data_IF_377700686968
#
_entry.id   IF_377700686968
#
_cell.length_a   1.000
_cell.length_b   1.000
_cell.length_c   1.000
_cell.angle_alpha   90.00
_cell.angle_beta   90.00
_cell.angle_gamma   90.00
#
_symmetry.space_group_name_H-M   'P 1'
#
loop_
_entity.id
_entity.type
_entity.pdbx_description
1 polymer ?
#
# COMPACT_ATOMS: atom_id res chain seq x y z
N UNK A 1 8.33 -41.14 -9.16
CA UNK A 1 7.52 -40.93 -10.93
C UNK A 1 8.90 -40.80 -12.13
N UNK A 2 8.08 -42.00 -12.89
CA UNK A 2 9.18 -42.18 -13.94
C UNK A 2 9.33 -40.89 -15.25
N UNK A 3 10.59 -40.51 -15.60
CA UNK A 3 10.68 -39.53 -16.71
C UNK A 3 9.96 -39.02 -17.51
N UNK A 4 8.72 -40.44 -18.01
CA UNK A 4 8.30 -40.28 -19.05
C UNK A 4 6.66 -39.18 -18.72
N UNK A 5 6.17 -39.66 -17.13
CA UNK A 5 5.31 -39.11 -16.73
C UNK A 5 5.38 -37.64 -16.68
N UNK A 6 6.24 -37.44 -15.89
CA UNK A 6 7.06 -36.00 -15.99
C UNK A 6 6.96 -35.21 -17.31
N UNK A 7 7.89 -35.68 -18.34
CA UNK A 7 7.29 -34.93 -19.90
C UNK A 7 6.40 -35.03 -20.07
N UNK A 8 5.16 -35.52 -19.97
CA UNK A 8 3.91 -35.56 -20.40
C UNK A 8 3.37 -34.86 -19.48
N UNK A 9 3.41 -34.28 -18.25
CA UNK A 9 2.94 -33.08 -17.44
C UNK A 9 3.15 -31.76 -18.42
N UNK A 10 4.97 -32.21 -18.74
CA UNK A 10 5.53 -30.74 -19.39
C UNK A 10 5.00 -30.04 -20.07
N UNK A 11 4.80 -31.48 -21.30
CA UNK A 11 4.42 -31.12 -23.01
C UNK A 11 3.01 -31.12 -22.75
N UNK A 12 1.91 -31.19 -21.55
CA UNK A 12 0.73 -30.54 -21.67
C UNK A 12 0.71 -29.09 -21.18
N UNK A 13 1.30 -28.74 -20.06
CA UNK A 13 1.85 -27.20 -19.05
C UNK A 13 2.06 -26.05 -20.48
N UNK A 14 2.98 -26.96 -21.66
CA UNK A 14 3.30 -26.30 -22.93
C UNK A 14 2.24 -26.25 -23.96
N UNK A 15 0.89 -26.93 -23.88
CA UNK A 15 0.12 -26.61 -24.92
C UNK A 15 -1.11 -26.26 -24.42
N UNK A 16 -1.93 -25.56 -24.49
CA UNK A 16 -3.09 -24.65 -24.31
C UNK A 16 -3.95 -25.39 -25.18
N UNK A 17 -3.97 -26.36 -26.16
CA UNK A 17 -4.93 -26.61 -26.30
C UNK A 17 -4.83 -28.20 -27.52
N UNK A 18 -4.53 -29.00 -26.16
CA UNK A 18 -4.16 -30.51 -25.82
C UNK A 18 -5.58 -31.55 -26.29
N UNK A 19 -6.94 -32.03 -26.89
CA UNK A 19 -7.58 -32.48 -26.96
C UNK A 19 -8.02 -33.75 -26.14
N UNK A 20 -8.91 -33.53 -25.39
CA UNK A 20 -9.41 -34.29 -23.62
C UNK A 20 -9.03 -36.20 -24.06
N UNK A 21 -9.23 -36.66 -25.76
CA UNK A 21 -9.10 -37.99 -26.55
C UNK A 21 -7.57 -38.24 -26.97
N UNK A 22 -6.68 -37.21 -26.02
CA UNK A 22 -4.92 -37.32 -26.01
C UNK A 22 -4.68 -37.94 -25.09
N UNK A 23 -5.15 -38.02 -23.81
CA UNK A 23 -4.76 -38.29 -22.63
C UNK A 23 -4.77 -39.43 -22.16
N UNK A 24 -3.60 -40.61 -22.46
CA UNK A 24 -3.55 -41.85 -21.79
C UNK A 24 -4.06 -42.25 -20.88
N UNK A 25 -5.61 -43.64 -21.49
CA UNK A 25 -5.93 -44.07 -20.66
C UNK A 25 -5.55 -45.05 -19.51
N UNK A 26 -4.36 -45.30 -19.45
CA UNK A 26 -3.27 -46.17 -18.17
C UNK A 26 -2.99 -44.92 -17.50
N UNK A 27 -2.93 -43.56 -17.56
CA UNK A 27 -2.90 -42.76 -16.70
C UNK A 27 -3.52 -42.31 -16.12
N UNK A 28 -5.05 -42.07 -16.78
CA UNK A 28 -6.36 -41.45 -15.87
C UNK A 28 -6.38 -42.41 -14.65
N UNK A 29 -6.49 -43.68 -14.48
CA UNK A 29 -6.41 -44.32 -13.61
C UNK A 29 -5.01 -44.45 -12.47
N UNK A 30 -4.14 -44.07 -13.05
CA UNK A 30 -3.12 -43.91 -11.85
C UNK A 30 -3.16 -43.05 -10.73
N UNK A 31 -3.76 -43.18 -9.87
CA UNK A 31 -4.16 -42.06 -8.72
C UNK A 31 -2.81 -41.60 -8.28
N UNK A 32 -1.61 -42.22 -8.48
CA UNK A 32 -0.32 -41.28 -7.87
C UNK A 32 -0.06 -40.49 -8.86
N UNK A 33 -0.09 -40.78 -10.19
CA UNK A 33 0.16 -39.70 -10.92
C UNK A 33 -0.50 -38.62 -11.16
N UNK A 34 -2.10 -38.77 -11.24
CA UNK A 34 -3.19 -37.86 -11.28
C UNK A 34 -3.10 -37.49 -9.87
N UNK A 35 -2.56 -37.77 -8.29
CA UNK A 35 -2.85 -36.76 -7.52
C UNK A 35 -1.47 -35.94 -8.07
N UNK A 36 -0.04 -35.98 -8.21
CA UNK A 36 0.76 -34.97 -8.47
C UNK A 36 0.63 -34.43 -9.38
N UNK A 37 -0.30 -34.46 -10.90
CA UNK A 37 -0.86 -33.65 -11.51
C UNK A 37 -1.60 -32.57 -10.54
N UNK A 38 -2.54 -33.01 -10.21
CA UNK A 38 -3.45 -32.21 -9.52
C UNK A 38 -2.99 -30.89 -8.23
N UNK A 39 -1.91 -31.69 -7.51
CA UNK A 39 -1.31 -30.78 -7.01
C UNK A 39 -0.41 -29.39 -7.99
N UNK A 40 -0.10 -29.72 -8.64
CA UNK A 40 0.51 -28.60 -9.82
C UNK A 40 -0.61 -27.77 -10.37
N UNK A 41 -1.73 -28.19 -10.79
CA UNK A 41 -3.23 -27.36 -11.50
C UNK A 41 -4.14 -28.52 -11.43
N UNK A 42 -4.85 -27.83 -10.55
CA UNK A 42 -6.51 -28.96 -9.93
C UNK A 42 -7.13 -29.11 -11.49
N UNK A 43 -6.91 -28.09 -12.60
CA UNK A 43 -7.81 -28.85 -13.37
C UNK A 43 -7.71 -30.29 -14.27
N UNK A 44 -5.98 -31.05 -13.68
CA UNK A 44 -5.89 -32.02 -14.03
C UNK A 44 -6.92 -32.96 -13.71
N UNK A 45 -8.39 -32.65 -12.96
CA UNK A 45 -8.97 -33.94 -12.37
C UNK A 45 -9.70 -34.55 -13.62
N UNK A 46 -10.28 -33.42 -14.63
CA UNK A 46 -10.50 -33.89 -15.85
C UNK A 46 -10.45 -35.21 -16.22
N UNK A 47 -9.03 -35.25 -16.64
CA UNK A 47 -8.93 -36.48 -17.22
C UNK A 47 -8.44 -37.54 -16.42
N UNK A 48 -8.92 -37.33 -15.25
CA UNK A 48 -9.22 -38.62 -14.39
C UNK A 48 -10.02 -39.58 -14.37
N UNK A 49 -10.27 -41.10 -14.41
CA UNK A 49 -11.18 -41.98 -14.62
C UNK A 49 -12.54 -41.43 -13.48
N UNK A 50 -13.23 -42.35 -13.83
CA UNK A 50 -14.50 -41.86 -13.00
C UNK A 50 -14.34 -42.22 -11.13
N UNK A 51 -13.30 -43.56 -11.10
CA UNK A 51 -13.05 -44.07 -10.52
C UNK A 51 -11.87 -42.62 -9.29
N UNK A 52 -11.06 -42.60 -10.04
CA UNK A 52 -10.03 -41.68 -9.36
C UNK A 52 -11.08 -40.02 -9.50
N UNK A 53 -11.99 -39.99 -10.21
CA UNK A 53 -13.09 -38.54 -9.91
C UNK A 53 -13.35 -38.57 -8.48
N UNK A 54 -13.70 -39.81 -8.48
CA UNK A 54 -15.17 -40.29 -7.25
C UNK A 54 -13.43 -40.44 -5.48
N UNK A 55 -12.40 -40.21 -5.76
CA UNK A 55 -11.81 -40.37 -4.78
C UNK A 55 -11.38 -38.82 -3.90
N UNK A 56 -12.05 -39.24 -2.88
CA UNK A 56 -12.22 -37.93 -2.12
C UNK A 56 -10.71 -37.43 -1.97
N UNK A 57 -9.89 -37.83 -1.90
CA UNK A 57 -8.23 -37.53 -1.17
C UNK A 57 -7.59 -36.61 -2.72
N UNK A 58 -7.79 -37.41 -3.76
CA UNK A 58 -7.39 -36.93 -4.65
C UNK A 58 -8.35 -35.66 -5.93
N UNK A 59 -9.43 -35.53 -4.96
CA UNK A 59 -10.52 -34.09 -5.67
C UNK A 59 -10.15 -33.35 -4.30
N UNK A 60 -9.90 -33.34 -3.23
CA UNK A 60 -9.16 -32.31 -2.30
C UNK A 60 -8.41 -31.69 -2.75
N UNK A 61 -6.97 -32.44 -3.13
CA UNK A 61 -6.09 -31.70 -3.48
C UNK A 61 -6.32 -30.47 -5.04
N UNK A 62 -7.13 -31.12 -5.79
CA UNK A 62 -7.48 -30.87 -6.97
C UNK A 62 -8.44 -29.31 -6.84
N UNK A 63 -9.67 -29.08 -5.77
CA UNK A 63 -9.88 -28.21 -5.98
C UNK A 63 -9.84 -27.00 -4.92
N UNK A 64 -8.74 -27.84 -3.74
CA UNK A 64 -7.40 -26.78 -2.58
C UNK A 64 -6.42 -25.86 -3.86
N UNK A 65 -6.13 -26.27 -5.07
CA UNK A 65 -5.26 -25.21 -6.30
C UNK A 65 -6.47 -25.05 -7.29
N UNK A 66 -7.16 -25.75 -7.63
CA UNK A 66 -8.23 -24.80 -8.45
C UNK A 66 -9.90 -25.30 -8.32
N UNK A 67 -10.78 -24.21 -7.62
CA UNK A 67 -12.05 -24.72 -7.06
C UNK A 67 -12.49 -24.99 -7.62
N UNK A 68 -12.57 -24.61 -9.24
CA UNK A 68 -13.60 -25.08 -10.21
C UNK A 68 -13.33 -26.61 -10.90
N UNK A 69 -12.02 -27.14 -10.16
CA UNK A 69 -12.13 -28.62 -10.45
C UNK A 69 -12.73 -29.73 -9.79
N UNK A 70 -13.71 -28.76 -8.51
CA UNK A 70 -14.95 -29.51 -8.47
C UNK A 70 -16.45 -29.97 -9.63
N UNK A 71 -16.01 -29.20 -10.65
CA UNK A 71 -16.69 -29.58 -11.69
C UNK A 71 -16.75 -31.05 -12.36
N UNK A 72 -15.45 -31.50 -12.09
CA UNK A 72 -15.32 -32.93 -12.50
C UNK A 72 -15.01 -34.08 -11.57
N UNK A 73 -15.71 -33.84 -10.17
CA UNK A 73 -15.55 -34.30 -9.52
C UNK A 73 -16.71 -35.36 -9.38
N UNK A 74 -16.72 -36.96 -9.03
CA UNK A 74 -18.09 -37.27 -9.09
C UNK A 74 -19.58 -37.11 -8.54
N UNK A 75 -20.53 -37.31 -8.38
CA UNK A 75 -21.82 -36.27 -7.96
C UNK A 75 -22.06 -36.49 -6.44
N UNK A 76 -21.39 -37.46 -5.71
CA UNK A 76 -21.47 -38.22 -4.38
C UNK A 76 -20.19 -36.74 -3.71
N UNK A 77 -19.55 -36.81 -4.15
CA UNK A 77 -18.14 -35.73 -3.85
C UNK A 77 -18.42 -34.41 -4.10
N UNK A 78 -19.50 -33.76 -5.07
CA UNK A 78 -19.80 -33.17 -5.39
C UNK A 78 -21.62 -32.48 -4.50
N UNK A 79 -21.76 -33.91 -3.67
CA UNK A 79 -22.92 -33.32 -2.78
C UNK A 79 -22.08 -33.78 -1.29
N UNK A 80 -20.66 -33.66 -0.81
CA UNK A 80 -19.62 -33.65 0.02
C UNK A 80 -19.83 -32.43 0.74
N UNK A 81 -20.39 -31.85 1.64
CA UNK A 81 -19.68 -30.58 2.27
C UNK A 81 -18.47 -30.34 2.57
N UNK A 82 -17.74 -30.94 2.61
CA UNK A 82 -15.62 -30.83 3.10
C UNK A 82 -15.25 -30.39 1.68
N UNK A 83 -15.38 -31.03 0.80
CA UNK A 83 -15.10 -30.74 -0.77
C UNK A 83 -15.57 -29.43 -0.62
N UNK A 84 -17.10 -29.50 -1.19
CA UNK A 84 -17.64 -28.17 -1.43
C UNK A 84 -16.87 -26.85 -0.76
N UNK A 85 -16.81 -26.95 0.56
CA UNK A 85 -16.43 -25.98 1.37
C UNK A 85 -14.73 -26.00 1.26
N UNK A 86 -13.98 -26.51 0.87
CA UNK A 86 -12.60 -26.68 -0.01
C UNK A 86 -12.71 -25.90 -0.98
N UNK A 87 -13.48 -26.25 -2.05
CA UNK A 87 -13.56 -25.71 -3.46
C UNK A 87 -13.87 -24.31 -3.05
N UNK A 88 -14.70 -23.54 -2.57
CA UNK A 88 -15.29 -22.52 -2.38
C UNK A 88 -14.34 -21.34 -1.70
N UNK A 89 -13.32 -22.54 -1.07
CA UNK A 89 -12.33 -21.48 0.14
C UNK A 89 -11.33 -20.77 -0.99
N UNK A 90 -11.41 -21.88 -2.09
CA UNK A 90 -9.96 -21.27 -2.69
C UNK A 90 -10.61 -21.04 -4.02
N UNK A 91 -12.17 -20.73 -4.62
CA UNK A 91 -12.66 -19.91 -5.45
C UNK A 91 -14.41 -20.13 -5.33
N UNK A 92 -15.29 -19.32 -4.77
CA UNK A 92 -16.50 -19.19 -4.25
C UNK A 92 -16.84 -19.48 -5.43
N UNK A 93 -16.58 -19.34 -6.59
CA UNK A 93 -17.55 -19.96 -8.42
C UNK A 93 -17.82 -21.41 -8.36
N UNK A 94 -16.79 -22.20 -7.57
CA UNK A 94 -16.71 -23.59 -7.32
C UNK A 94 -18.18 -23.85 -7.12
N UNK A 95 -18.95 -23.45 -6.42
CA UNK A 95 -20.08 -23.46 -5.80
C UNK A 95 -21.23 -24.03 -6.59
N UNK A 96 -21.36 -23.17 -7.82
CA UNK A 96 -21.91 -23.67 -9.30
C UNK A 96 -22.81 -25.22 -9.54
N UNK A 97 -21.16 -25.76 -9.24
CA UNK A 97 -21.02 -27.47 -9.65
C UNK A 97 -21.54 -28.18 -8.41
N UNK A 98 -21.83 -27.89 -7.29
CA UNK A 98 -22.27 -28.40 -5.84
C UNK A 98 -23.57 -29.13 -6.03
N UNK A 99 -23.77 -30.04 -5.72
CA UNK A 99 -25.05 -31.03 -6.12
C UNK A 99 -26.80 -29.65 -5.32
N UNK A 100 -27.15 -29.47 -5.95
CA UNK A 100 -28.79 -28.73 -5.78
C UNK A 100 -28.95 -28.84 -3.99
N UNK A 101 -28.63 -30.07 -3.63
CA UNK A 101 -29.21 -30.13 -1.99
C UNK A 101 -28.30 -29.49 -1.35
N UNK A 102 -27.15 -28.88 -1.58
CA UNK A 102 -26.62 -27.82 -0.93
C UNK A 102 -26.86 -26.60 -1.16
N UNK A 103 -26.65 -26.66 -2.54
CA UNK A 103 -27.28 -25.20 -2.73
C UNK A 103 -28.17 -24.73 -2.04
N UNK A 104 -29.23 -25.65 -2.00
CA UNK A 104 -30.11 -25.31 -1.64
C UNK A 104 -30.64 -25.38 -0.07
N UNK A 105 -29.52 -25.37 1.04
CA UNK A 105 -29.10 -25.64 2.28
C UNK A 105 -28.77 -24.24 2.89
N UNK A 106 -29.75 -23.58 3.43
CA UNK A 106 -29.32 -22.08 4.23
C UNK A 106 -27.86 -22.14 4.90
N UNK A 107 -28.03 -23.23 5.87
CA UNK A 107 -26.91 -23.05 6.75
C UNK A 107 -25.00 -23.73 5.76
N UNK A 108 -25.30 -24.18 4.77
CA UNK A 108 -24.38 -24.33 4.45
C UNK A 108 -23.93 -23.35 3.43
N UNK A 109 -24.89 -22.67 2.37
CA UNK A 109 -24.40 -21.22 1.66
C UNK A 109 -23.68 -20.20 2.66
N UNK A 110 -24.38 -20.15 3.59
CA UNK A 110 -24.20 -18.94 4.77
C UNK A 110 -22.93 -19.30 5.24
N UNK A 111 -22.12 -20.47 5.51
CA UNK A 111 -20.58 -20.81 5.43
C UNK A 111 -19.93 -20.61 4.31
N UNK A 112 -20.76 -20.66 2.84
CA UNK A 112 -19.82 -20.70 1.73
C UNK A 112 -19.70 -18.93 1.40
N UNK A 113 -20.80 -18.31 2.27
CA UNK A 113 -20.59 -16.77 1.45
C UNK A 113 -19.75 -16.00 2.79
N UNK A 114 -19.20 -16.66 3.53
CA UNK A 114 -18.12 -16.66 4.86
C UNK A 114 -17.64 -17.05 4.95
N UNK A 115 -16.46 -16.93 3.51
CA UNK A 115 -15.37 -18.42 3.33
C UNK A 115 -14.64 -17.67 2.22
N UNK A 116 -13.22 -18.18 2.24
CA UNK A 116 -12.16 -17.74 0.70
C UNK A 116 -12.05 -16.47 0.85
N UNK A 117 -11.52 -16.08 -0.33
CA UNK A 117 -10.69 -14.67 -0.84
C UNK A 117 -12.30 -14.06 -1.55
N UNK A 118 -12.01 -12.53 -1.43
CA UNK A 118 -12.44 -11.59 -2.31
C UNK A 118 -12.25 -11.03 -3.78
N UNK A 119 -13.27 -11.22 -4.41
CA UNK A 119 -15.05 -11.05 -4.34
C UNK A 119 -15.46 -12.64 -4.20
N UNK A 120 -16.36 -12.63 -3.23
CA UNK A 120 -16.88 -14.06 -2.89
C UNK A 120 -18.34 -13.81 -3.68
N UNK A 121 -18.74 -14.72 -4.66
CA UNK A 121 -19.91 -14.74 -5.65
C UNK A 121 -20.79 -16.10 -5.18
N UNK A 122 -20.45 -16.74 -4.05
CA UNK A 122 -21.50 -17.95 -3.53
C UNK A 122 -22.93 -17.60 -3.58
N UNK A 123 -22.98 -16.41 -3.13
CA UNK A 123 -24.90 -16.10 -3.36
C UNK A 123 -25.54 -16.36 -4.83
N UNK A 124 -24.69 -15.88 -5.57
CA UNK A 124 -25.33 -15.89 -7.11
C UNK A 124 -25.53 -17.16 -7.22
N UNK A 125 -24.84 -18.18 -6.78
CA UNK A 125 -25.87 -19.33 -7.10
C UNK A 125 -26.32 -20.46 -6.22
N UNK A 126 -27.11 -19.66 -5.26
CA UNK A 126 -27.79 -20.22 -3.98
C UNK A 126 -29.49 -20.44 -5.11
N UNK A 127 -29.63 -21.14 -4.46
CA UNK A 127 -31.28 -21.75 -5.04
C UNK A 127 -31.89 -22.38 -3.77
N UNK A 128 -33.42 -22.21 -4.48
CA UNK A 128 -34.85 -22.33 -3.59
C UNK A 128 -35.37 -20.71 -3.04
N UNK A 129 -34.87 -19.79 -3.35
CA UNK A 129 -35.11 -18.87 -3.23
C UNK A 129 -34.11 -18.15 -1.78
N UNK A 130 -32.51 -18.77 -1.14
CA UNK A 130 -31.56 -18.29 -0.47
C UNK A 130 -30.98 -16.87 -0.83
N UNK A 131 -31.30 -16.49 -2.07
CA UNK A 131 -30.82 -15.15 -2.15
C UNK A 131 -31.97 -13.98 -1.70
N UNK A 132 -32.89 -14.64 -1.17
CA UNK A 132 -33.73 -13.61 -0.13
C UNK A 132 -33.91 -13.97 1.66
N UNK A 133 -32.92 -15.05 1.21
CA UNK A 133 -33.08 -15.00 3.29
C UNK A 133 -32.28 -14.34 3.76
N UNK A 134 -32.52 -13.28 4.94
CA UNK A 134 -31.39 -12.62 5.85
C UNK A 134 -30.15 -13.00 6.11
N UNK A 135 -30.27 -14.06 6.93
CA UNK A 135 -28.85 -14.64 7.32
C UNK A 135 -27.82 -15.30 6.31
N UNK A 136 -28.17 -15.96 4.89
CA UNK A 136 -27.83 -16.38 4.03
C UNK A 136 -26.98 -14.96 3.05
N UNK A 137 -28.04 -13.90 2.91
CA UNK A 137 -27.43 -12.48 2.23
C UNK A 137 -26.45 -11.87 3.40
N UNK A 138 -27.19 -11.49 4.75
CA UNK A 138 -26.30 -10.55 5.75
C UNK A 138 -24.57 -11.29 5.87
N UNK A 139 -24.75 -12.67 6.04
CA UNK A 139 -23.30 -13.35 5.73
C UNK A 139 -22.26 -13.02 4.36
N UNK A 140 -22.90 -13.19 3.31
CA UNK A 140 -22.41 -12.48 2.16
C UNK A 140 -21.95 -11.02 2.29
N UNK A 141 -23.08 -10.09 2.60
CA UNK A 141 -22.67 -8.28 2.35
C UNK A 141 -21.46 -8.43 3.52
N UNK A 142 -21.71 -9.00 4.84
CA UNK A 142 -20.41 -8.67 5.68
C UNK A 142 -19.10 -9.09 5.65
N UNK A 143 -19.05 -9.92 4.27
CA UNK A 143 -17.54 -9.63 4.13
C UNK A 143 -17.31 -9.15 2.82
N UNK A 144 -18.72 -8.80 1.69
CA UNK A 144 -18.18 -7.89 0.50
C UNK A 144 -19.17 -7.46 0.14
N UNK A 145 -19.55 -6.22 0.17
CA UNK A 145 -20.23 -5.30 -0.15
C UNK A 145 -21.31 -5.42 -1.35
N UNK A 146 -19.99 -6.12 -2.45
CA UNK A 146 -20.64 -6.36 -4.02
C UNK A 146 -21.77 -7.20 -4.40
N UNK A 147 -21.64 -8.08 -2.74
CA UNK A 147 -22.41 -9.33 -3.04
C UNK A 147 -24.38 -9.11 -2.99
N UNK A 148 -24.40 -7.78 -2.71
CA UNK A 148 -26.17 -7.33 -2.95
C UNK A 148 -26.31 -7.42 -4.12
N UNK A 149 -25.52 -6.85 -5.31
CA UNK A 149 -26.16 -7.59 -6.39
C UNK A 149 -26.73 -8.59 -7.04
N UNK A 150 -26.15 -10.05 -5.91
CA UNK A 150 -26.63 -11.50 -6.32
C UNK A 150 -28.39 -11.38 -5.34
N UNK A 151 -28.34 -10.92 -4.13
CA UNK A 151 -29.56 -10.90 -3.49
C UNK A 151 -31.05 -10.63 -4.28
N UNK A 152 -32.19 -10.85 -4.08
CA UNK A 152 -33.35 -10.58 -4.15
C UNK A 152 -33.59 -9.05 -4.14
N UNK A 153 -34.98 -8.79 -5.11
CA UNK A 153 -35.07 -7.17 -4.65
C UNK A 153 -35.68 -7.15 -3.52
N UNK A 154 -36.74 -7.49 -2.79
CA UNK A 154 -36.84 -7.59 -1.30
C UNK A 154 -35.62 -7.28 -0.59
N UNK A 155 -34.72 -8.16 -0.87
CA UNK A 155 -32.97 -7.88 -0.26
C UNK A 155 -32.78 -6.79 -0.15
N UNK A 156 -32.86 -5.98 -1.53
CA UNK A 156 -32.14 -4.87 -1.84
C UNK A 156 -32.77 -3.98 -1.27
N UNK A 157 -33.65 -3.55 -0.61
CA UNK A 157 -34.88 -3.05 -0.10
C UNK A 157 -34.47 -3.28 1.78
N UNK A 158 -34.39 -4.30 2.03
CA UNK A 158 -34.14 -4.52 3.50
C UNK A 158 -32.86 -3.71 4.17
N UNK A 159 -33.10 -2.85 5.29
CA UNK A 159 -32.58 -1.27 5.66
C UNK A 159 -31.17 -2.27 6.22
N UNK A 160 -31.37 -3.19 6.88
CA UNK A 160 -30.26 -3.45 7.69
C UNK A 160 -29.23 -4.19 6.68
N UNK A 161 -29.44 -5.09 5.74
CA UNK A 161 -28.80 -5.64 4.56
C UNK A 161 -28.22 -4.74 3.84
N UNK A 162 -28.62 -3.82 3.16
CA UNK A 162 -28.02 -2.73 2.74
C UNK A 162 -27.18 -2.07 3.51
N UNK A 163 -27.43 -1.54 4.52
CA UNK A 163 -26.40 -0.46 5.81
C UNK A 163 -25.35 -1.26 6.37
N UNK A 164 -25.08 -3.05 6.29
CA UNK A 164 -24.83 -3.96 6.50
C UNK A 164 -23.55 -3.65 5.22
N UNK A 165 -24.20 -4.10 3.73
CA UNK A 165 -22.95 -4.13 2.76
C UNK A 165 -22.59 -2.43 2.01
N UNK A 166 -22.91 -1.77 2.52
CA UNK A 166 -22.78 -0.17 2.63
C UNK A 166 -21.47 0.29 3.59
N UNK A 167 -21.49 -0.19 5.23
CA UNK A 167 -20.01 -0.32 6.08
C UNK A 167 -19.13 -1.45 5.53
N UNK A 168 -19.31 -2.41 4.30
CA UNK A 168 -18.17 -2.58 3.91
C UNK A 168 -17.22 -2.00 2.73
N UNK A 169 -17.26 -1.00 2.53
CA UNK A 169 -16.39 -0.15 1.45
C UNK A 169 -17.50 0.39 0.25
N UNK A 170 -19.11 0.75 0.54
CA UNK A 170 -19.97 1.21 0.02
C UNK A 170 -20.15 1.16 -1.34
N UNK A 171 -19.40 0.22 -2.02
CA UNK A 171 -19.44 -0.51 -3.55
C UNK A 171 -20.90 -1.22 -3.38
N UNK A 172 -21.43 -1.82 -2.43
CA UNK A 172 -23.19 -2.12 -2.68
C UNK A 172 -23.65 -1.63 -2.65
N UNK A 173 -24.07 0.06 -2.18
CA UNK A 173 -24.83 1.01 -2.39
C UNK A 173 -25.47 1.18 -3.93
N UNK A 174 -24.89 1.40 -4.90
CA UNK A 174 -25.19 1.19 -5.88
C UNK A 174 -26.62 0.11 -6.31
N UNK A 175 -26.60 -1.13 -5.51
CA UNK A 175 -27.18 -2.02 -5.71
C UNK A 175 -28.88 -2.08 -4.48
N UNK A 176 -28.71 -0.93 -3.94
CA UNK A 176 -29.50 -1.09 -3.26
C UNK A 176 -30.86 -0.18 -3.79
N UNK A 177 -32.36 -0.02 -3.59
CA UNK A 177 -33.19 0.14 -3.99
C UNK A 177 -33.08 1.75 -3.65
N UNK A 178 -34.28 2.40 -4.85
CA UNK A 178 -34.28 4.08 -5.26
C UNK A 178 -34.38 4.74 -3.79
N UNK A 179 -35.12 3.73 -2.75
CA UNK A 179 -36.13 4.80 -1.84
C UNK A 179 -34.63 4.53 -0.86
N UNK A 180 -33.90 2.77 -0.47
CA UNK A 180 -32.74 3.08 -0.02
C UNK A 180 -32.05 4.46 -0.15
N UNK A 181 -31.56 4.32 -1.26
CA UNK A 181 -30.53 5.63 -2.24
C UNK A 181 -30.97 6.67 -1.76
N UNK A 182 -32.26 7.22 -1.80
CA UNK A 182 -32.78 8.57 -1.38
C UNK A 182 -33.15 9.05 0.26
N UNK A 183 -32.56 7.50 1.09
CA UNK A 183 -32.72 7.86 2.72
C UNK A 183 -31.77 8.14 2.91
N UNK A 184 -31.61 9.33 3.60
CA UNK A 184 -30.50 10.34 4.24
C UNK A 184 -29.03 9.53 5.05
N UNK A 185 -30.11 8.63 5.92
CA UNK A 185 -28.56 8.28 6.77
C UNK A 185 -27.68 6.84 5.85
N UNK A 186 -28.44 6.09 5.17
CA UNK A 186 -27.88 5.66 4.33
C UNK A 186 -26.89 5.98 3.39
N UNK A 187 -27.16 6.73 2.57
CA UNK A 187 -26.33 8.13 1.90
C UNK A 187 -25.59 8.40 2.60
N UNK A 188 -25.82 8.56 3.59
CA UNK A 188 -24.57 9.73 4.29
C UNK A 188 -23.45 8.61 4.76
N UNK A 189 -23.99 7.35 4.94
CA UNK A 189 -23.22 5.68 5.34
C UNK A 189 -21.99 5.65 4.32
N UNK A 190 -22.47 5.43 2.87
CA UNK A 190 -22.08 5.06 1.85
C UNK A 190 -21.33 6.24 1.58
N UNK A 191 -21.48 7.64 1.45
CA UNK A 191 -20.48 8.60 1.15
C UNK A 191 -19.30 8.81 2.21
N UNK A 192 -19.21 8.28 3.13
CA UNK A 192 -18.34 8.33 4.63
C UNK A 192 -16.90 7.58 3.91
N UNK A 193 -17.40 6.31 3.43
CA UNK A 193 -16.41 4.93 2.79
C UNK A 193 -16.52 5.11 1.13
N UNK A 194 -17.23 6.03 0.58
CA UNK A 194 -16.75 6.33 -1.08
C UNK A 194 -17.69 7.07 -1.35
N UNK A 195 -16.28 8.27 -1.88
CA UNK A 195 -16.98 9.36 -2.77
C UNK A 195 -17.57 9.13 -3.41
N UNK A 196 -17.61 7.99 -4.43
CA UNK A 196 -17.97 7.57 -5.76
C UNK A 196 -19.58 7.22 -5.47
N UNK A 197 -19.76 7.05 -4.64
CA UNK A 197 -21.03 6.40 -3.74
C UNK A 197 -22.46 7.99 -3.84
N UNK A 198 -21.89 9.14 -4.23
CA UNK A 198 -22.69 10.24 -4.23
C UNK A 198 -23.24 10.17 -5.95
N UNK A 199 -22.49 9.61 -6.57
CA UNK A 199 -23.13 9.17 -8.35
C UNK A 199 -24.39 8.18 -8.18
N UNK A 200 -24.43 7.83 -6.91
CA UNK A 200 -25.98 6.77 -6.61
C UNK A 200 -26.89 7.05 -5.89
N UNK A 201 -26.69 8.25 -5.25
CA UNK A 201 -27.49 8.98 -4.15
C UNK A 201 -28.81 9.57 -5.06
N UNK A 202 -29.73 9.60 -4.46
CA UNK A 202 -30.91 10.25 -4.99
C UNK A 202 -31.09 11.30 -5.22
N UNK A 203 -31.13 12.19 -6.97
CA UNK A 203 -31.05 13.34 -7.44
C UNK A 203 -31.89 14.37 -5.95
N UNK A 204 -33.00 14.38 -5.24
CA UNK A 204 -33.43 15.36 -4.17
C UNK A 204 -32.31 15.43 -3.27
N UNK A 205 -31.64 14.38 -2.57
CA UNK A 205 -30.37 14.46 -1.88
C UNK A 205 -29.39 15.18 -2.26
N UNK A 206 -28.88 14.71 -3.06
CA UNK A 206 -28.12 15.58 -4.03
C UNK A 206 -27.90 16.93 -4.25
N UNK A 207 -28.87 17.41 -4.04
CA UNK A 207 -29.11 19.02 -4.32
C UNK A 207 -29.69 19.50 -3.02
N UNK A 208 -30.12 18.97 -1.55
CA UNK A 208 -30.24 19.52 -0.55
C UNK A 208 -29.07 19.64 0.23
N UNK A 209 -28.63 21.31 0.51
CA UNK A 209 -27.57 22.00 1.24
C UNK A 209 -27.12 21.42 2.14
N UNK A 210 -28.21 20.76 3.11
CA UNK A 210 -27.73 20.44 4.79
C UNK A 210 -27.17 18.83 4.48
N UNK A 211 -27.86 17.80 3.26
CA UNK A 211 -26.80 16.85 3.10
C UNK A 211 -25.68 16.84 2.63
N UNK A 212 -25.37 18.10 1.89
CA UNK A 212 -24.09 18.46 1.19
C UNK A 212 -23.36 18.60 1.69
N UNK A 213 -23.81 20.01 3.05
CA UNK A 213 -22.59 19.90 3.94
C UNK A 213 -22.31 18.57 4.95
N UNK A 214 -23.49 18.11 5.38
CA UNK A 214 -22.87 16.84 6.37
C UNK A 214 -22.06 15.68 5.36
N UNK A 215 -22.50 15.71 4.34
CA UNK A 215 -21.31 14.41 3.51
C UNK A 215 -20.57 14.96 3.05
N UNK A 216 -19.94 16.58 3.08
CA UNK A 216 -18.80 17.03 3.31
C UNK A 216 -17.83 17.11 4.88
N UNK A 217 -18.67 17.31 5.67
CA UNK A 217 -17.81 16.77 6.57
C UNK A 217 -17.83 15.33 6.76
N UNK A 218 -18.28 14.84 6.73
CA UNK A 218 -17.96 13.23 7.00
C UNK A 218 -16.76 12.24 5.46
N UNK A 219 -16.91 13.15 4.27
CA UNK A 219 -15.60 12.78 3.40
C UNK A 219 -15.32 14.31 2.29
N UNK A 220 -14.66 15.02 2.63
CA UNK A 220 -14.64 16.42 1.90
C UNK A 220 -14.47 16.15 0.25
N UNK A 221 -13.92 15.10 0.01
CA UNK A 221 -14.15 14.62 -1.48
C UNK A 221 -15.12 14.78 -2.41
N UNK A 222 -16.36 14.22 -1.68
CA UNK A 222 -17.65 14.20 -1.73
C UNK A 222 -18.16 15.51 -2.67
N UNK A 223 -17.58 17.08 -2.08
CA UNK A 223 -17.94 18.07 -2.85
C UNK A 223 -17.31 18.21 -4.55
N UNK A 224 -16.71 16.67 -4.77
CA UNK A 224 -16.41 16.60 -6.06
C UNK A 224 -18.18 16.45 -7.38
N UNK A 225 -18.79 15.31 -6.23
CA UNK A 225 -20.21 14.94 -7.11
C UNK A 225 -20.76 15.94 -6.59
N UNK A 226 -21.37 16.79 -5.95
CA UNK A 226 -22.17 17.97 -4.97
C UNK A 226 -23.00 18.47 -6.39
N UNK A 227 -23.93 19.16 -6.29
CA UNK A 227 -24.28 19.73 -7.92
C UNK A 227 -23.43 20.95 -7.91
N UNK A 228 -23.46 21.83 -8.84
CA UNK A 228 -23.23 23.03 -9.53
C UNK A 228 -23.13 23.68 -8.55
N UNK A 229 -24.78 24.39 -8.13
CA UNK A 229 -25.46 25.40 -7.30
C UNK A 229 -24.59 24.74 -5.84
N UNK A 230 -24.10 23.55 -5.53
CA UNK A 230 -23.24 22.96 -4.11
C UNK A 230 -22.10 23.57 -3.95
N UNK A 231 -21.41 23.32 -5.22
CA UNK A 231 -19.86 23.79 -5.81
C UNK A 231 -20.14 25.53 -5.74
N UNK A 232 -21.04 25.88 -5.65
CA UNK A 232 -20.93 27.26 -5.59
C UNK A 232 -21.20 28.08 -4.09
N UNK A 233 -21.82 26.88 -3.02
CA UNK A 233 -22.12 27.24 -1.96
C UNK A 233 -20.96 27.51 -1.01
N UNK A 234 -20.59 29.17 -0.25
CA UNK A 234 -19.82 29.16 0.55
C UNK A 234 -19.63 28.28 1.13
N UNK A 235 -20.38 28.58 2.46
CA UNK A 235 -20.27 27.52 3.16
C UNK A 235 -19.91 26.03 3.14
N UNK A 236 -20.57 25.45 2.48
CA UNK A 236 -20.14 23.65 1.51
C UNK A 236 -18.63 24.05 1.53
N UNK A 237 -18.24 24.82 0.66
CA UNK A 237 -16.74 25.23 0.22
C UNK A 237 -16.04 25.31 0.97
N UNK A 238 -16.16 26.01 1.91
CA UNK A 238 -15.39 26.78 3.47
C UNK A 238 -15.59 25.42 4.46
N UNK A 239 -16.15 24.62 4.82
CA UNK A 239 -16.38 23.37 5.01
C UNK A 239 -15.42 22.42 4.86
N UNK A 240 -15.31 21.92 3.39
CA UNK A 240 -14.63 20.82 2.98
C UNK A 240 -12.86 21.44 2.99
N UNK A 241 -12.53 22.68 2.24
CA UNK A 241 -11.29 23.32 2.25
C UNK A 241 -10.97 23.42 4.31
N UNK A 242 -11.99 23.78 5.09
CA UNK A 242 -11.34 23.30 6.39
C UNK A 242 -10.67 21.99 6.59
N UNK A 243 -11.05 21.10 5.47
CA UNK A 243 -10.72 19.63 6.25
C UNK A 243 -9.59 19.39 5.17
N UNK A 244 -9.36 19.38 3.75
CA UNK A 244 -8.50 18.99 2.82
C UNK A 244 -8.19 20.22 1.68
N UNK A 245 -6.80 20.62 1.64
CA UNK A 245 -6.66 21.67 0.30
C UNK A 245 -6.85 20.84 -0.97
N UNK A 246 -7.06 20.02 -1.29
CA UNK A 246 -7.43 18.94 -2.69
C UNK A 246 -8.41 19.44 -2.95
N UNK A 247 -9.58 19.70 -2.28
CA UNK A 247 -10.80 20.12 -2.80
C UNK A 247 -11.08 21.71 -3.46
N UNK A 248 -9.71 22.27 -3.91
CA UNK A 248 -10.16 23.66 -4.05
C UNK A 248 -10.36 23.81 -5.70
N UNK A 249 -9.54 22.61 -6.01
CA UNK A 249 -9.90 22.78 -8.08
C UNK A 249 -11.20 22.24 -8.38
N UNK A 250 -11.91 21.47 -7.24
CA UNK A 250 -13.53 20.97 -7.83
C UNK A 250 -14.48 22.25 -7.24
N UNK A 251 -14.29 23.19 -6.12
CA UNK A 251 -14.52 24.36 -5.96
C UNK A 251 -14.73 25.60 -7.00
N UNK A 252 -16.42 26.04 -7.30
CA UNK A 252 -16.67 26.66 -8.67
C UNK A 252 -17.25 28.19 -7.85
N UNK A 253 -17.49 28.26 -6.66
CA UNK A 253 -17.82 29.19 -5.98
C UNK A 253 -16.67 30.74 -6.22
N UNK A 254 -17.21 31.72 -6.02
CA UNK A 254 -16.01 32.88 -6.70
C UNK A 254 -14.95 33.22 -4.72
N UNK A 255 -15.63 32.43 -3.78
CA UNK A 255 -15.09 32.09 -2.62
C UNK A 255 -13.31 31.83 -3.01
N UNK A 256 -13.15 31.07 -4.26
CA UNK A 256 -11.56 30.89 -4.74
C UNK A 256 -11.00 32.60 -5.04
N UNK A 257 -11.64 33.29 -5.08
CA UNK A 257 -11.44 35.04 -5.19
C UNK A 257 -10.83 35.30 -3.53
N UNK A 258 -11.64 35.03 -2.86
CA UNK A 258 -10.83 35.06 -1.30
C UNK A 258 -9.62 34.64 -1.08
N UNK A 259 -8.49 35.71 -0.64
CA UNK A 259 -7.28 35.31 -0.14
C UNK A 259 -7.47 34.49 1.26
N UNK A 260 -8.09 34.81 2.10
CA UNK A 260 -8.37 34.61 3.34
C UNK A 260 -8.94 32.47 3.18
N UNK A 261 -10.02 32.41 2.03
CA UNK A 261 -10.09 30.60 1.90
C UNK A 261 -9.08 29.85 1.08
N UNK A 262 -8.38 30.74 0.33
CA UNK A 262 -7.25 29.98 -0.27
C UNK A 262 -6.30 30.04 0.53
N UNK A 263 -5.50 30.85 1.40
CA UNK A 263 -4.56 30.85 2.43
C UNK A 263 -4.90 29.34 3.04
N UNK A 264 -6.62 29.78 3.97
CA UNK A 264 -7.22 27.92 4.70
C UNK A 264 -6.89 26.83 3.82
N UNK A 265 -6.72 26.85 2.71
CA UNK A 265 -6.79 25.76 1.86
C UNK A 265 -5.20 25.23 1.51
N UNK A 266 -4.66 26.06 1.26
CA UNK A 266 -2.77 26.04 1.08
C UNK A 266 -1.76 25.55 2.74
N UNK A 267 -2.80 25.95 3.77
CA UNK A 267 -2.25 25.48 5.22
C UNK A 267 -2.95 24.08 5.52
N UNK A 268 -4.16 23.15 4.90
CA UNK A 268 -4.49 21.84 4.99
C UNK A 268 -3.63 21.22 3.89
N UNK A 269 -3.59 21.67 2.48
CA UNK A 269 -2.78 20.92 1.62
C UNK A 269 -1.65 21.90 1.34
N UNK A 270 -1.13 21.74 1.47
CA UNK A 270 0.65 22.84 0.58
C UNK A 270 0.76 22.53 -0.91
N UNK A 271 -0.30 21.52 -1.85
CA UNK A 271 -0.64 21.59 -3.05
C UNK A 271 -1.63 22.10 -3.90
N UNK A 272 -2.39 22.20 -2.65
CA UNK A 272 -3.62 23.90 -3.12
C UNK A 272 -2.55 24.64 -4.10
N UNK A 273 -2.05 25.11 -3.70
CA UNK A 273 -0.94 26.19 -4.24
C UNK A 273 -1.04 26.14 -6.18
N UNK A 274 -1.05 25.43 -6.10
CA UNK A 274 -0.86 25.06 -7.77
C UNK A 274 -2.14 25.29 -8.73
N UNK A 275 -3.62 25.23 -7.58
CA UNK A 275 -4.65 25.53 -8.09
C UNK A 275 -4.97 26.82 -7.90
N UNK A 276 -4.43 27.63 -6.68
CA UNK A 276 -4.76 28.88 -6.18
C UNK A 276 -3.68 29.87 -7.15
N UNK A 277 -2.45 29.67 -8.09
CA UNK A 277 -1.69 30.25 -8.65
C UNK A 277 -2.92 30.62 -9.97
N UNK A 278 -3.92 30.31 -10.12
CA UNK A 278 -4.50 29.76 -11.44
C UNK A 278 -5.60 31.20 -11.54
N UNK A 279 -6.17 31.32 -10.30
CA UNK A 279 -6.76 32.96 -9.89
C UNK A 279 -6.27 33.69 -9.13
N UNK A 280 -4.98 33.67 -8.71
CA UNK A 280 -4.60 34.57 -7.60
C UNK A 280 -3.11 34.79 -7.92
N UNK A 281 -2.68 35.92 -8.54
CA UNK A 281 -0.94 36.75 -8.77
C UNK A 281 -0.32 35.54 -7.52
N UNK A 282 0.91 35.42 -8.16
CA UNK A 282 2.18 34.05 -7.32
C UNK A 282 2.55 35.50 -6.09
N UNK A 283 1.76 35.10 -4.94
CA UNK A 283 2.19 36.18 -3.76
C UNK A 283 3.48 35.31 -3.06
N UNK A 284 4.20 36.09 -2.28
CA UNK A 284 5.41 35.69 -1.61
C UNK A 284 4.66 35.17 -0.71
N UNK A 285 3.32 35.24 -0.06
CA UNK A 285 3.15 34.70 0.87
C UNK A 285 2.48 33.37 0.60
N UNK A 286 1.34 33.25 -0.25
CA UNK A 286 0.92 31.88 -0.42
C UNK A 286 1.77 30.66 -0.69
N UNK A 287 3.07 31.01 -0.99
CA UNK A 287 3.96 30.34 -1.21
C UNK A 287 4.82 29.96 0.06
N UNK A 288 5.03 30.97 1.03
CA UNK A 288 5.86 30.56 2.52
C UNK A 288 4.44 29.77 3.01
N UNK A 289 3.15 30.18 3.31
CA UNK A 289 2.32 29.68 3.64
C UNK A 289 2.11 27.92 3.25
N UNK A 290 2.51 27.50 1.72
CA UNK A 290 2.25 26.26 1.19
C UNK A 290 3.72 25.45 1.74
N UNK A 291 4.72 25.88 1.90
CA UNK A 291 6.35 25.45 1.93
C UNK A 291 6.13 25.33 3.28
N UNK A 292 5.21 25.99 4.36
CA UNK A 292 5.68 25.60 5.93
C UNK A 292 4.50 24.77 6.18
N UNK A 293 3.77 24.28 5.11
CA UNK A 293 3.32 22.86 5.21
C UNK A 293 4.03 21.92 4.90
N UNK A 294 4.19 21.82 3.46
CA UNK A 294 5.29 21.35 2.57
C UNK A 294 6.02 21.46 1.75
N UNK A 295 7.52 21.48 2.44
CA UNK A 295 8.79 22.02 1.40
C UNK A 295 8.29 21.73 -0.22
N UNK A 296 8.00 20.26 -0.42
CA UNK A 296 7.80 20.25 -2.32
C UNK A 296 6.70 21.33 -2.98
N UNK A 297 5.78 21.82 -1.92
CA UNK A 297 5.31 23.03 -2.33
C UNK A 297 6.33 24.22 -3.18
N UNK A 298 7.20 24.44 -2.53
CA UNK A 298 8.27 25.42 -3.65
C UNK A 298 8.71 24.74 -4.96
N UNK A 299 8.50 23.79 -5.45
CA UNK A 299 8.52 23.16 -6.66
C UNK A 299 7.20 23.58 -7.87
N UNK A 300 6.39 23.67 -6.85
CA UNK A 300 4.98 24.64 -7.70
C UNK A 300 5.26 26.51 -8.13
N UNK A 301 6.32 27.13 -7.10
CA UNK A 301 6.61 27.97 -6.98
C UNK A 301 7.42 28.53 -8.30
N UNK A 302 8.01 27.64 -8.90
CA UNK A 302 8.41 27.94 -10.06
C UNK A 302 10.04 27.98 -10.06
N UNK A 303 10.51 27.98 -11.19
CA UNK A 303 12.22 27.67 -11.26
C UNK A 303 13.30 29.35 -10.41
N UNK A 304 12.23 30.26 -10.25
CA UNK A 304 12.64 31.62 -10.37
C UNK A 304 13.18 31.74 -9.07
N UNK A 305 11.92 31.37 -7.88
CA UNK A 305 12.42 31.27 -6.53
C UNK A 305 12.73 30.10 -6.05
N UNK A 306 12.98 29.14 -7.01
CA UNK A 306 13.75 27.74 -6.59
C UNK A 306 15.72 28.23 -6.54
N UNK A 307 15.85 29.40 -7.13
CA UNK A 307 17.22 30.38 -7.47
C UNK A 307 17.75 31.45 -6.74
N UNK A 308 15.99 31.98 -6.07
CA UNK A 308 16.32 32.96 -5.14
C UNK A 308 16.70 32.87 -4.14
N UNK A 309 17.97 32.75 -3.31
CA UNK A 309 18.50 32.37 -2.24
C UNK A 309 18.18 33.37 -1.07
N UNK A 310 17.80 34.69 -1.40
CA UNK A 310 17.15 35.24 -0.02
C UNK A 310 15.90 34.52 0.17
N UNK A 311 14.77 34.56 -0.73
CA UNK A 311 13.93 33.67 -0.41
C UNK A 311 13.91 32.70 0.06
N UNK A 312 15.00 31.78 -0.58
CA UNK A 312 15.07 30.24 0.09
C UNK A 312 15.54 30.26 1.40
N UNK A 313 16.51 31.44 1.68
CA UNK A 313 17.27 31.47 3.06
C UNK A 313 16.29 31.89 3.91
N UNK A 314 15.42 32.42 3.80
CA UNK A 314 14.05 33.41 4.64
C UNK A 314 13.44 31.85 4.81
N UNK A 315 12.77 31.36 4.16
CA UNK A 315 11.68 29.92 3.82
C UNK A 315 12.25 29.13 5.14
N UNK A 316 13.88 28.74 4.88
CA UNK A 316 14.53 27.41 6.24
C UNK A 316 14.60 28.41 7.35
N UNK A 317 14.71 29.19 7.49
CA UNK A 317 14.97 30.21 8.62
C UNK A 317 13.91 29.91 9.28
N UNK A 318 12.67 30.23 8.67
CA UNK A 318 11.24 30.53 9.26
C UNK A 318 10.56 28.90 9.82
N UNK A 319 10.60 28.18 8.88
CA UNK A 319 10.46 26.83 9.02
C UNK A 319 10.90 25.79 9.97
N UNK A 320 12.12 26.41 10.16
CA UNK A 320 13.51 25.52 10.94
C UNK A 320 13.53 24.07 10.17
N UNK A 321 13.78 23.71 8.40
CA UNK A 321 13.62 23.18 7.67
C UNK A 321 14.60 22.76 6.68
N UNK A 322 15.59 21.95 6.77
CA UNK A 322 16.54 22.49 6.13
C UNK A 322 16.19 21.77 4.62
N UNK A 323 14.94 20.58 4.73
CA UNK A 323 14.58 20.01 3.41
C UNK A 323 14.17 20.54 2.36
N UNK A 324 13.77 21.67 2.49
CA UNK A 324 13.87 22.74 1.33
C UNK A 324 14.68 23.24 0.46
N UNK A 325 15.83 22.92 0.80
CA UNK A 325 17.15 22.24 -0.54
C UNK A 325 16.96 21.74 -1.39
N UNK A 326 16.08 20.75 -1.04
CA UNK A 326 15.91 19.65 -1.99
C UNK A 326 15.50 20.07 -2.99
N UNK A 327 14.28 20.80 -3.11
CA UNK A 327 13.53 21.40 -3.87
C UNK A 327 14.16 23.23 -4.50
N UNK A 328 15.00 23.54 -3.76
CA UNK A 328 15.72 24.58 -4.35
C UNK A 328 16.61 24.25 -5.72
N UNK A 329 17.17 25.49 -6.50
CA UNK A 329 18.10 24.96 -7.53
C UNK A 329 19.44 24.66 -7.17
N UNK A 330 19.93 23.82 -8.18
CA UNK A 330 21.47 23.06 -8.03
C UNK A 330 22.34 24.18 -7.51
N UNK A 331 22.36 25.22 -8.02
CA UNK A 331 23.32 26.31 -7.95
C UNK A 331 23.09 26.50 -5.75
N UNK A 332 22.09 27.47 -5.66
CA UNK A 332 21.87 26.94 -4.09
C UNK A 332 21.67 25.45 -3.15
N UNK A 333 21.23 24.26 -3.79
CA UNK A 333 21.51 23.29 -2.94
C UNK A 333 23.22 22.88 -2.73
N UNK A 334 24.06 23.74 -3.89
CA UNK A 334 25.36 23.38 -4.17
C UNK A 334 26.06 24.74 -3.22
N UNK A 335 25.42 25.27 -2.78
CA UNK A 335 26.02 26.72 -2.00
C UNK A 335 26.45 26.38 -0.22
N UNK A 336 27.55 26.11 0.08
CA UNK A 336 27.90 25.75 1.56
C UNK A 336 27.71 26.55 2.34
N UNK A 337 27.33 28.07 2.44
CA UNK A 337 27.38 28.86 3.33
C UNK A 337 25.27 28.74 3.64
N UNK A 338 24.44 28.34 2.72
CA UNK A 338 23.13 28.16 2.71
C UNK A 338 22.91 26.87 3.87
N UNK A 339 24.21 25.57 2.90
CA UNK A 339 23.45 24.38 3.60
C UNK A 339 24.25 24.54 4.60
N UNK A 340 25.28 25.23 5.54
CA UNK A 340 25.91 24.83 6.67
C UNK A 340 25.05 25.87 7.70
N UNK A 341 24.27 26.99 6.74
CA UNK A 341 23.18 27.78 7.77
C UNK A 341 21.57 26.79 8.13
N UNK A 342 21.16 26.09 6.85
CA UNK A 342 20.58 25.11 6.53
C UNK A 342 20.29 24.06 8.03
N UNK A 343 21.70 23.69 7.60
CA UNK A 343 21.96 22.37 9.06
C UNK A 343 22.27 22.61 10.28
N UNK A 344 22.49 24.39 10.50
CA UNK A 344 22.63 24.69 12.20
C UNK A 344 21.23 24.52 12.41
N UNK A 345 20.00 25.01 11.74
CA UNK A 345 18.49 25.80 12.22
C UNK A 345 18.29 24.17 12.41
N UNK A 346 18.33 23.02 12.18
CA UNK A 346 17.99 22.08 12.09
C UNK A 346 17.66 21.24 13.32
N UNK A 347 17.63 21.44 14.61
CA UNK A 347 18.27 21.25 15.84
C UNK A 347 17.30 19.91 16.40
N UNK A 348 16.22 19.52 15.94
CA UNK A 348 15.30 18.84 16.51
C UNK A 348 14.91 17.27 16.36
N UNK A 349 14.74 16.80 14.88
CA UNK A 349 14.82 15.63 14.53
C UNK A 349 15.49 15.08 12.90
N UNK A 350 16.60 14.70 13.26
CA UNK A 350 17.78 14.57 11.67
C UNK A 350 17.30 13.15 11.22
N UNK A 351 15.98 12.57 11.75
CA UNK A 351 15.92 11.10 10.95
C UNK A 351 14.95 12.06 9.65
N UNK A 352 14.67 13.01 9.61
CA UNK A 352 13.66 13.66 8.57
C UNK A 352 14.91 14.34 7.59
N UNK A 353 15.77 14.55 8.30
CA UNK A 353 17.15 15.18 6.99
C UNK A 353 17.86 14.62 6.36
N UNK A 354 18.23 12.60 6.68
CA UNK A 354 18.96 11.75 5.85
C UNK A 354 18.64 11.94 4.08
N UNK A 355 17.20 12.04 3.72
CA UNK A 355 17.34 12.08 2.19
C UNK A 355 17.50 13.50 1.69
N UNK A 356 17.97 14.33 2.15
CA UNK A 356 18.66 15.60 2.06
C UNK A 356 20.40 15.17 1.70
N UNK A 357 20.74 15.16 3.33
CA UNK A 357 21.63 14.81 3.25
C UNK A 357 22.77 13.87 2.08
N UNK A 358 22.34 12.84 1.82
CA UNK A 358 22.49 12.05 0.76
C UNK A 358 22.40 12.53 0.12
N UNK A 359 21.25 13.67 -0.75
CA UNK A 359 21.73 14.23 -2.13
C UNK A 359 22.52 15.55 -2.18
N UNK A 360 22.98 16.21 -0.99
CA UNK A 360 24.08 16.72 -0.90
C UNK A 360 25.50 15.80 -1.35
N UNK A 361 25.66 14.88 -0.84
CA UNK A 361 26.38 14.36 -0.85
C UNK A 361 26.73 13.42 -2.13
N UNK A 362 26.06 13.36 -3.30
CA UNK A 362 25.97 13.49 -4.60
C UNK A 362 26.88 14.31 -5.23
N UNK A 363 26.98 15.32 -4.99
CA UNK A 363 27.63 16.63 -5.80
C UNK A 363 29.15 17.26 -4.85
N UNK A 364 29.12 18.13 -4.95
CA UNK A 364 30.49 18.76 -5.08
C UNK A 364 31.06 18.50 -3.56
N UNK A 365 29.73 19.05 -2.46
CA UNK A 365 30.07 19.03 -1.22
C UNK A 365 30.33 17.33 -0.39
N UNK A 366 30.23 16.81 -1.49
CA UNK A 366 31.30 15.37 -0.94
C UNK A 366 32.45 15.84 -0.87
N UNK A 367 33.14 16.20 -0.99
CA UNK A 367 34.55 17.40 -0.92
C UNK A 367 34.47 18.25 0.39
N UNK A 368 33.62 18.64 0.74
CA UNK A 368 33.68 19.53 2.02
C UNK A 368 33.44 19.07 3.41
N UNK A 369 34.28 19.06 4.10
CA UNK A 369 35.18 18.44 5.54
C UNK A 369 34.03 18.98 6.44
N UNK A 370 33.33 19.71 6.71
CA UNK A 370 32.34 20.20 8.05
C UNK A 370 30.92 19.64 7.18
N UNK A 371 30.55 19.58 6.10
CA UNK A 371 29.15 18.88 6.06
C UNK A 371 29.37 17.56 5.71
N UNK A 372 30.15 16.76 5.75
CA UNK A 372 30.81 15.29 5.64
C UNK A 372 30.94 15.25 7.21
N UNK A 373 31.21 15.67 7.85
CA UNK A 373 31.58 15.81 9.58
C UNK A 373 29.85 15.82 9.99
N UNK A 374 29.22 16.70 9.19
CA UNK A 374 27.91 16.66 10.52
C UNK A 374 26.84 15.67 9.73
N UNK A 375 27.02 15.13 8.26
CA UNK A 375 26.17 14.34 7.49
C UNK A 375 26.81 12.61 8.28
N UNK A 376 27.89 12.23 8.67
CA UNK A 376 28.38 10.90 9.08
C UNK A 376 27.84 11.01 11.22
N UNK A 377 27.98 12.40 11.67
CA UNK A 377 27.23 12.95 12.98
C UNK A 377 25.44 12.01 12.84
N UNK A 378 25.36 11.87 11.69
CA UNK A 378 23.70 11.79 11.55
C UNK A 378 23.44 10.59 11.53
N UNK A 379 24.29 10.24 10.38
CA UNK A 379 24.59 8.32 9.36
C UNK A 379 25.84 8.52 9.48
N UNK A 380 26.43 7.33 9.96
CA UNK A 380 27.92 7.06 9.85
C UNK A 380 27.70 6.05 8.63
N UNK A 381 26.91 5.64 7.71
CA UNK A 381 26.98 5.10 6.32
C UNK A 381 27.08 6.06 5.45
N UNK A 382 26.94 7.29 5.68
CA UNK A 382 26.77 8.57 4.66
C UNK A 382 28.60 8.69 4.62
N UNK A 383 29.64 8.11 5.55
CA UNK A 383 30.75 7.75 4.76
C UNK A 383 31.42 7.65 3.46
N UNK A 384 30.51 6.37 3.14
CA UNK A 384 30.60 6.17 1.71
C UNK A 384 30.28 6.94 0.58
N UNK A 385 29.46 7.96 1.10
CA UNK A 385 29.36 9.03 0.09
C UNK A 385 30.07 10.19 0.16
N UNK A 386 30.82 10.48 0.94
CA UNK A 386 32.34 11.30 0.91
C UNK A 386 33.25 10.61 0.05
N UNK A 387 34.30 12.13 -0.36
CA UNK A 387 35.02 12.13 -1.13
C UNK A 387 36.13 10.90 -0.33
N UNK A 388 37.04 10.25 -1.35
CA UNK A 388 37.83 9.70 -0.94
C UNK A 388 39.31 9.84 0.24
N UNK A 389 39.35 11.21 -0.05
CA UNK A 389 40.61 11.94 0.78
C UNK A 389 39.90 12.08 1.95
N UNK A 390 38.34 12.48 2.51
CA UNK A 390 37.83 12.64 3.41
C UNK A 390 37.45 10.79 4.11
N UNK A 391 37.13 9.93 3.41
CA UNK A 391 37.25 8.57 3.96
C UNK A 391 38.76 7.82 4.69
N UNK A 392 39.53 8.47 4.11
CA UNK A 392 40.90 8.63 4.90
C UNK A 392 40.81 9.49 5.78
N UNK A 393 40.42 10.67 6.51
CA UNK A 393 40.27 11.48 7.42
C UNK A 393 40.01 10.75 8.76
N UNK A 394 41.28 10.51 10.16
CA UNK A 394 40.89 9.65 10.83
C UNK A 394 39.85 10.70 11.98
N UNK A 395 39.59 11.37 12.05
CA UNK A 395 38.57 11.98 12.84
C UNK A 395 36.93 11.81 12.62
N UNK A 396 37.13 12.10 10.77
CA UNK A 396 35.48 11.87 10.02
C UNK A 396 35.51 10.41 10.40
N UNK A 397 36.04 9.34 9.83
CA UNK A 397 36.09 8.14 10.24
C UNK A 397 36.07 7.52 11.78
N UNK A 398 36.42 8.11 12.59
CA UNK A 398 36.00 7.81 14.00
C UNK A 398 34.48 8.34 14.36
N UNK A 399 34.35 9.73 13.92
CA UNK A 399 32.41 10.15 14.37
C UNK A 399 31.62 9.02 13.59
N UNK A 400 32.45 8.91 12.44
CA UNK A 400 31.12 7.63 11.83
C UNK A 400 31.20 6.60 12.31
N UNK A 401 32.12 6.13 12.72
CA UNK A 401 31.95 4.70 13.64
C UNK A 401 31.57 4.40 14.61
N UNK A 402 31.84 5.84 15.26
CA UNK A 402 31.17 6.09 17.22
C UNK A 402 29.52 6.27 16.66
N UNK A 403 28.99 6.39 15.53
CA UNK A 403 28.12 6.21 15.20
C UNK A 403 27.09 5.38 15.10
N UNK A 404 27.79 4.66 13.97
CA UNK A 404 27.70 3.12 13.18
C UNK A 404 28.94 2.40 13.20
N UNK A 405 29.31 1.09 14.01
CA UNK A 405 30.04 0.79 13.71
C UNK A 405 30.42 -0.20 12.12
N UNK A 406 29.43 -0.45 11.58
CA UNK A 406 29.39 -1.02 10.50
C UNK A 406 29.85 0.14 9.07
N UNK A 407 29.81 1.60 9.88
CA UNK A 407 30.52 2.51 9.07
C UNK A 407 32.03 1.99 8.69
N UNK A 408 32.68 1.48 9.33
CA UNK A 408 33.88 0.83 8.95
C UNK A 408 34.01 -0.12 7.76
N UNK A 409 33.05 -0.25 7.01
CA UNK A 409 32.93 -0.54 5.77
C UNK A 409 33.16 -0.09 4.85
N UNK A 410 33.40 1.47 4.82
CA UNK A 410 33.39 2.82 3.95
C UNK A 410 35.04 3.22 4.06
N UNK A 411 35.46 3.02 5.24
CA UNK A 411 36.87 3.40 5.89
C UNK A 411 38.04 3.20 4.75
N UNK A 412 38.88 3.80 4.44
CA UNK A 412 40.23 3.06 3.72
C UNK A 412 40.87 2.18 4.50
N UNK A 413 41.27 1.37 3.07
CA UNK A 413 42.05 0.00 3.55
C UNK A 413 43.00 0.35 4.94
N UNK A 414 43.84 1.73 4.68
CA UNK A 414 44.85 1.77 6.07
C UNK A 414 43.93 1.81 7.60
N UNK A 415 42.89 2.97 7.39
CA UNK A 415 41.78 2.82 8.70
C UNK A 415 41.58 1.56 9.05
N UNK A 416 40.89 0.51 7.73
CA UNK A 416 40.90 -0.83 8.68
C UNK A 416 41.34 -1.85 8.74
N UNK A 417 42.97 -1.13 8.71
CA UNK A 417 43.95 -1.92 9.62
C UNK A 417 44.67 -1.30 10.87
N UNK A 418 44.25 0.00 11.14
CA UNK A 418 43.78 0.64 12.24
C UNK A 418 43.36 -0.53 13.51
N UNK A 419 44.60 -0.69 14.54
CA UNK A 419 43.65 -1.38 15.78
C UNK A 419 43.00 -0.25 16.50
N UNK A 420 42.79 0.65 16.84
CA UNK A 420 42.16 1.84 17.39
C UNK A 420 40.85 1.80 16.80
N UNK A 421 40.80 2.41 15.34
CA UNK A 421 39.60 2.30 14.50
C UNK A 421 38.83 1.21 14.79
N UNK A 422 39.68 0.19 14.66
CA UNK A 422 38.89 -1.10 14.53
C UNK A 422 38.10 -1.69 15.66
N UNK A 423 38.73 -1.41 16.88
CA UNK A 423 37.87 -1.72 18.36
C UNK A 423 37.07 -0.87 18.43
N UNK A 424 37.34 0.89 18.15
CA UNK A 424 36.16 1.39 18.32
C UNK A 424 35.13 0.62 17.43
N UNK A 425 34.96 0.54 15.95
CA UNK A 425 34.04 -0.05 15.94
C UNK A 425 33.08 -1.76 16.25
N UNK A 426 33.91 -2.12 16.92
CA UNK A 426 33.39 -3.24 16.85
C UNK A 426 33.15 -3.61 18.47
N UNK A 427 32.97 -2.32 19.51
CA UNK A 427 32.48 -1.37 20.07
C UNK A 427 31.66 -1.30 20.34
N UNK A 428 30.99 -0.85 18.94
CA UNK A 428 29.61 -0.25 18.70
C UNK A 428 28.98 -1.19 18.39
N UNK A 429 29.43 -2.00 16.99
CA UNK A 429 28.58 -2.94 16.65
C UNK A 429 30.21 -4.44 16.53
N UNK A 430 29.13 -5.44 17.03
CA UNK A 430 30.58 -6.66 16.86
C UNK A 430 30.65 -7.06 15.66
N UNK A 431 29.49 -6.64 14.26
CA UNK A 431 29.85 -7.40 13.09
C UNK A 431 30.62 -6.79 12.05
N UNK A 432 31.02 -5.38 12.80
CA UNK A 432 31.75 -4.47 12.21
C UNK A 432 33.47 -5.24 11.55
N UNK A 433 33.67 -6.08 12.47
CA UNK A 433 34.76 -6.64 12.36
C UNK A 433 34.72 -7.69 11.42
N UNK A 434 33.77 -8.00 10.42
CA UNK A 434 33.89 -8.49 9.34
C UNK A 434 34.59 -7.89 8.02
N UNK A 435 34.45 -6.32 8.36
CA UNK A 435 35.21 -5.08 7.08
C UNK A 435 36.38 -4.83 7.71
N UNK A 436 37.17 -5.19 9.40
CA UNK A 436 38.62 -5.56 9.60
C UNK A 436 39.83 -5.83 7.92
N UNK A 437 40.79 -5.20 8.14
CA UNK A 437 41.51 -5.87 7.60
C UNK A 437 41.88 -7.17 7.84
N UNK A 438 42.59 -7.96 6.75
CA UNK A 438 43.40 -9.56 6.96
C UNK A 438 44.20 -9.19 8.74
N UNK A 439 45.09 -8.58 8.41
CA UNK A 439 45.94 -8.11 9.34
C UNK A 439 45.11 -8.27 10.93
N UNK A 440 44.35 -6.98 10.57
CA UNK A 440 43.62 -6.93 11.89
C UNK A 440 42.60 -8.14 12.49
N UNK A 441 42.13 -9.06 11.61
CA UNK A 441 41.25 -9.91 12.02
C UNK A 441 41.98 -11.24 12.75
N UNK A 442 43.74 -11.35 12.53
CA UNK A 442 44.46 -12.11 13.43
C UNK A 442 45.11 -11.62 14.74
N UNK A 443 44.57 -9.93 15.23
CA UNK A 443 45.12 -9.61 16.28
C UNK A 443 44.66 -10.30 17.54
N UNK A 444 45.19 -10.77 18.18
CA UNK A 444 44.17 -11.23 19.36
C UNK A 444 43.62 -10.69 20.11
N UNK A 445 43.48 -9.36 20.11
CA UNK A 445 43.13 -8.29 21.26
C UNK A 445 41.66 -8.32 20.23
N UNK A 446 41.36 -8.12 18.97
CA UNK A 446 40.15 -8.48 18.73
C UNK A 446 39.41 -9.55 18.78
N UNK A 447 39.96 -10.86 18.41
CA UNK A 447 39.50 -12.14 18.57
C UNK A 447 38.85 -12.14 19.71
N UNK A 448 39.58 -11.79 20.62
CA UNK A 448 39.34 -11.55 22.53
C UNK A 448 37.79 -11.26 22.46
N UNK A 449 37.71 -9.34 21.98
CA UNK A 449 36.91 -9.16 22.62
C UNK A 449 35.81 -8.90 21.32
N UNK A 450 35.72 -9.63 20.35
CA UNK A 450 34.51 -10.84 19.20
C UNK A 450 33.93 -11.45 20.20
N UNK A 451 34.46 -12.43 20.56
CA UNK A 451 34.43 -13.36 21.58
C UNK A 451 33.73 -13.11 22.78
N UNK A 452 34.44 -12.48 23.85
CA UNK A 452 33.62 -11.35 24.74
C UNK A 452 32.37 -11.37 24.65
N UNK A 453 32.31 -10.16 23.22
CA UNK A 453 30.82 -9.50 22.92
C UNK A 453 29.81 -10.55 22.35
N UNK A 454 30.13 -11.63 21.36
CA UNK A 454 29.47 -12.74 20.93
C UNK A 454 28.91 -13.46 22.32
N UNK A 455 29.85 -14.23 23.60
CA UNK A 455 29.15 -14.61 24.20
C UNK A 455 27.35 -14.22 24.78
N UNK A 456 27.27 -13.10 25.12
CA UNK A 456 25.81 -12.44 25.77
C UNK A 456 24.77 -12.50 24.66
N UNK A 457 25.33 -12.69 23.55
CA UNK A 457 24.07 -12.77 22.38
C UNK A 457 23.79 -13.77 21.28
N UNK A 458 23.09 -15.06 21.93
CA UNK A 458 22.75 -15.85 20.77
C UNK A 458 22.28 -15.34 19.87
N UNK A 459 23.43 -15.41 18.85
CA UNK A 459 23.13 -15.09 17.34
C UNK A 459 24.22 -16.87 16.79
N UNK A 460 23.73 -17.64 15.95
CA UNK A 460 23.46 -18.38 15.37
C UNK A 460 24.08 -17.88 14.28
N UNK A 461 24.76 -17.79 13.79
CA UNK A 461 25.93 -18.20 12.41
C UNK A 461 27.18 -17.38 12.64
#
# INVERSE_FOLDING_TARGET
MDALKLRLLERYQRSANLDDSEFPEALQDDRSFVLFAVLTDGGFLRFASAEVQADKRVVLAAVQRTGKALAFAAPHLRADPDVVLAAAGNDSEAVQFAAETLRRSAAFMQKCCSIGALPNRALKYCLGGLNADVQVVLAAVARDGWSLQFASPEMRKHRDVVMRAVAQKACGFRWAAEALRRDREVALTAVQFQQSSMKFVGAELVEDRDFALEAVRRNPLALEFASSKLRADEEVCRTAVAQTGQVLFKVRSQVILDEDFVKQAIRTDGFALSVAMQFHPVSTDLVRIAVHNKAAALLVAGEHRQDDESFVRSLILDTKNANILRFASPRLRNDRDLVLEALKVHDGSLASSEPMLRLLLEGPLAQDRDIVMRAVAHDGNMLGQAAELLRNDPEIAAAAVEQNGLALQHCSFRLKGDLSMVTAAMKQNPLAYQYASEASRRHPEHVRHLCESLNGQEYQE
#
